data_IF_866153747130
#
_entry.id   IF_866153747130
#
_cell.length_a   1.000
_cell.length_b   1.000
_cell.length_c   1.000
_cell.angle_alpha   90.00
_cell.angle_beta   90.00
_cell.angle_gamma   90.00
#
_symmetry.space_group_name_H-M   'P 1'
#
loop_
_entity.id
_entity.type
_entity.pdbx_description
1 polymer ?
#
# COMPACT_ATOMS: atom_id res chain seq x y z
N UNK A 1 13.33 -46.32 34.11
CA UNK A 1 12.85 -45.81 32.84
C UNK A 1 12.04 -44.82 32.93
N UNK A 2 12.64 -43.09 33.01
CA UNK A 2 12.04 -42.12 33.19
C UNK A 2 11.63 -41.54 31.73
N UNK A 3 10.62 -41.13 31.15
CA UNK A 3 10.45 -39.88 30.09
C UNK A 3 11.46 -38.65 29.81
N UNK A 4 12.11 -38.42 28.60
CA UNK A 4 12.66 -37.25 28.46
C UNK A 4 11.06 -36.54 27.82
N UNK A 5 11.19 -35.07 28.99
CA UNK A 5 10.06 -34.46 28.42
C UNK A 5 11.15 -32.85 27.97
N UNK A 6 10.53 -32.97 26.34
CA UNK A 6 11.36 -31.61 25.88
C UNK A 6 10.85 -30.13 26.55
N UNK A 7 11.98 -29.28 26.49
CA UNK A 7 11.34 -28.12 27.13
C UNK A 7 11.05 -27.67 25.62
N UNK A 8 9.07 -27.27 25.52
CA UNK A 8 8.44 -25.93 25.13
C UNK A 8 9.49 -24.34 25.31
N UNK A 9 10.28 -24.31 23.91
CA UNK A 9 10.70 -22.83 24.03
C UNK A 9 9.60 -21.85 23.37
N UNK A 10 8.99 -21.13 24.79
CA UNK A 10 7.94 -20.02 24.78
C UNK A 10 8.47 -19.18 23.61
N UNK A 11 7.91 -18.88 22.69
CA UNK A 11 7.66 -17.94 21.61
C UNK A 11 7.76 -16.87 22.79
N UNK A 12 8.36 -16.16 23.19
CA UNK A 12 8.17 -14.81 23.66
C UNK A 12 7.28 -13.92 22.45
N UNK A 13 6.40 -13.65 22.35
CA UNK A 13 5.64 -12.75 21.42
C UNK A 13 6.59 -11.36 21.79
N UNK A 14 7.38 -10.74 21.00
CA UNK A 14 8.28 -9.36 20.75
C UNK A 14 6.59 -8.77 20.34
N UNK A 15 5.76 -8.15 20.68
CA UNK A 15 5.31 -7.12 20.21
C UNK A 15 6.69 -6.50 19.96
N UNK A 16 6.95 -5.88 18.74
CA UNK A 16 7.53 -5.00 18.22
C UNK A 16 7.13 -3.61 18.86
N UNK A 17 7.80 -2.88 19.71
CA UNK A 17 7.35 -1.67 20.16
C UNK A 17 6.81 -0.91 18.01
N UNK A 18 5.78 -0.09 18.24
CA UNK A 18 5.48 0.32 16.95
C UNK A 18 6.51 1.86 17.19
N UNK A 19 7.47 1.87 16.95
CA UNK A 19 8.75 2.76 16.94
C UNK A 19 7.93 3.93 15.86
N UNK A 20 7.64 5.00 16.68
CA UNK A 20 7.47 6.18 15.67
C UNK A 20 8.39 6.13 14.61
N UNK A 21 8.49 6.17 13.06
CA UNK A 21 9.03 6.16 12.22
C UNK A 21 10.24 7.13 12.36
N UNK A 22 11.12 7.00 12.08
CA UNK A 22 12.56 7.52 11.92
C UNK A 22 12.45 8.84 11.36
N UNK A 23 13.14 10.12 11.48
CA UNK A 23 13.26 11.05 10.41
C UNK A 23 13.74 10.37 9.08
N UNK A 24 14.54 9.51 9.18
CA UNK A 24 15.27 8.89 7.81
C UNK A 24 14.26 7.94 7.10
N UNK A 25 13.70 7.12 7.86
CA UNK A 25 11.97 6.42 6.97
C UNK A 25 11.33 7.57 6.68
N UNK A 26 10.51 8.46 7.11
CA UNK A 26 9.80 9.44 7.01
C UNK A 26 10.49 9.70 5.13
N UNK A 27 12.06 10.17 5.25
CA UNK A 27 12.45 11.07 4.05
C UNK A 27 12.14 10.22 3.16
N UNK A 28 12.94 8.45 2.96
CA UNK A 28 13.32 8.03 2.00
C UNK A 28 11.67 7.00 2.01
N UNK A 29 10.72 7.05 2.50
CA UNK A 29 9.16 7.09 1.90
C UNK A 29 8.93 7.88 1.56
N UNK A 30 9.19 9.26 1.37
CA UNK A 30 8.78 10.76 -0.01
C UNK A 30 9.35 10.04 -0.66
N UNK A 31 10.76 9.45 -0.72
CA UNK A 31 11.61 9.56 -2.33
C UNK A 31 10.48 8.23 -2.98
N UNK A 32 10.24 7.17 -2.05
CA UNK A 32 10.36 6.02 -2.41
C UNK A 32 8.25 6.60 -3.32
N UNK A 33 7.29 7.54 -2.69
CA UNK A 33 6.24 7.70 -2.92
C UNK A 33 6.33 8.19 -4.43
N UNK A 34 7.32 9.27 -4.46
CA UNK A 34 7.98 10.03 -5.87
C UNK A 34 7.92 9.38 -6.78
N UNK A 35 9.03 8.24 -7.06
CA UNK A 35 8.88 7.30 -7.84
C UNK A 35 7.92 6.41 -8.02
N UNK A 36 7.57 6.33 -7.16
CA UNK A 36 5.83 5.69 -7.56
C UNK A 36 4.81 6.50 -8.20
N UNK A 37 4.69 8.33 -7.58
CA UNK A 37 4.03 8.90 -8.29
C UNK A 37 4.44 8.78 -10.16
N UNK A 38 5.62 8.99 -10.14
CA UNK A 38 5.77 9.25 -11.75
C UNK A 38 5.62 8.03 -12.24
N UNK A 39 6.36 6.56 -11.82
CA UNK A 39 5.53 5.34 -12.28
C UNK A 39 3.87 5.36 -12.74
N UNK A 40 3.02 5.77 -11.90
CA UNK A 40 1.90 6.10 -12.21
C UNK A 40 1.50 6.48 -12.98
N UNK A 41 2.22 7.74 -13.14
CA UNK A 41 2.33 8.83 -14.37
C UNK A 41 2.29 8.15 -15.78
N UNK A 42 3.63 7.65 -15.79
CA UNK A 42 3.59 6.82 -17.07
C UNK A 42 3.23 5.74 -16.97
N UNK A 43 2.65 5.20 -16.79
CA UNK A 43 1.73 3.96 -16.84
C UNK A 43 0.40 4.62 -17.26
N UNK A 44 -0.24 5.49 -16.71
CA UNK A 44 -1.67 5.72 -16.58
C UNK A 44 -1.74 7.00 -16.42
N UNK A 45 -1.50 8.33 -17.69
CA UNK A 45 -1.84 9.67 -17.55
C UNK A 45 -3.17 9.67 -17.18
N UNK A 46 -4.09 9.18 -17.20
CA UNK A 46 -5.50 9.26 -16.66
C UNK A 46 -5.68 9.54 -15.44
N UNK A 47 -4.63 8.88 -14.39
CA UNK A 47 -4.41 8.68 -13.32
C UNK A 47 -3.97 9.62 -12.27
N UNK A 48 -4.84 10.72 -11.27
CA UNK A 48 -4.35 11.18 -10.96
C UNK A 48 -3.31 10.76 -9.19
N UNK A 49 -2.04 11.62 -9.35
CA UNK A 49 -1.26 10.85 -8.32
C UNK A 49 -0.97 12.38 -7.57
N UNK A 50 -1.05 12.16 -6.14
CA UNK A 50 -0.99 13.66 -5.10
C UNK A 50 -0.40 13.13 -3.88
N UNK A 51 0.79 13.67 -3.44
CA UNK A 51 1.30 13.25 -2.39
C UNK A 51 -0.13 14.15 -1.15
N UNK A 52 -0.15 13.72 0.13
CA UNK A 52 -0.29 13.59 1.29
C UNK A 52 0.03 13.64 2.38
N UNK A 53 -0.07 14.34 3.59
CA UNK A 53 0.87 14.54 4.76
C UNK A 53 0.17 15.42 5.46
N UNK A 54 -0.40 14.32 6.52
CA UNK A 54 -1.36 14.52 7.76
C UNK A 54 -0.52 14.11 8.93
N UNK A 55 -0.81 15.37 9.89
CA UNK A 55 -0.04 15.35 11.10
C UNK A 55 -0.43 14.28 11.58
N UNK A 56 0.89 13.53 12.11
CA UNK A 56 0.41 12.48 12.73
C UNK A 56 0.14 11.26 11.86
N UNK A 57 0.19 11.27 10.88
CA UNK A 57 0.41 10.21 9.94
C UNK A 57 1.61 10.02 8.82
N UNK A 58 1.95 8.55 8.91
CA UNK A 58 3.19 8.18 7.96
C UNK A 58 2.36 9.13 6.03
N UNK A 59 3.59 9.50 5.85
CA UNK A 59 3.54 10.20 4.48
C UNK A 59 2.66 9.20 3.67
N UNK A 60 1.69 9.57 2.77
CA UNK A 60 1.00 8.84 1.76
C UNK A 60 0.81 9.31 0.42
N UNK A 61 0.33 8.76 -0.41
CA UNK A 61 0.37 9.17 -2.13
C UNK A 61 -1.18 8.65 -2.32
N UNK A 62 -1.97 9.81 -2.24
CA UNK A 62 -3.44 9.46 -2.86
C UNK A 62 -3.53 9.78 -4.34
N UNK A 63 -3.95 8.57 -4.76
CA UNK A 63 -3.98 8.16 -6.10
C UNK A 63 -5.99 8.67 -6.59
N UNK A 64 -6.35 8.97 -7.48
CA UNK A 64 -7.52 8.74 -7.55
C UNK A 64 -7.85 8.40 -9.86
N UNK A 65 -8.63 7.60 -9.77
CA UNK A 65 -9.19 8.01 -11.13
C UNK A 65 -10.72 8.48 -11.51
N UNK A 66 -9.96 9.80 -12.18
CA UNK A 66 -11.29 11.07 -12.38
C UNK A 66 -12.25 10.25 -13.51
N UNK A 67 -11.99 8.96 -14.20
CA UNK A 67 -13.02 8.52 -15.58
C UNK A 67 -14.12 7.52 -14.39
N UNK A 68 -13.39 7.11 -13.28
CA UNK A 68 -14.38 6.21 -12.27
C UNK A 68 -14.82 6.95 -10.95
N UNK A 69 -15.59 7.46 -11.46
CA UNK A 69 -16.05 8.72 -10.18
C UNK A 69 -15.87 8.94 -8.50
N UNK A 70 -15.97 7.91 -8.40
CA UNK A 70 -15.93 7.13 -6.67
C UNK A 70 -14.63 6.58 -6.19
N UNK A 71 -13.25 6.16 -7.08
CA UNK A 71 -12.25 5.38 -7.05
C UNK A 71 -11.24 6.29 -6.72
N UNK A 72 -10.83 6.06 -5.06
CA UNK A 72 -9.14 7.16 -4.92
C UNK A 72 -8.96 6.16 -3.76
N UNK A 73 -7.57 5.88 -3.61
CA UNK A 73 -7.31 5.49 -2.73
C UNK A 73 -5.60 6.00 -2.25
N UNK A 74 -4.95 5.57 -0.95
CA UNK A 74 -4.20 6.66 -0.27
C UNK A 74 -2.86 5.22 -0.41
N UNK A 75 -1.71 5.37 -1.10
CA UNK A 75 -0.72 4.04 -0.85
C UNK A 75 0.47 4.62 0.14
N UNK A 76 0.52 3.81 0.91
CA UNK A 76 1.61 4.00 1.99
C UNK A 76 2.94 3.26 1.61
N UNK A 77 3.68 3.59 2.33
CA UNK A 77 5.20 2.71 2.56
C UNK A 77 5.03 2.14 3.99
N UNK A 78 5.30 0.98 3.81
CA UNK A 78 6.02 0.29 5.20
C UNK A 78 7.57 -0.17 5.38
N UNK A 79 7.56 0.51 5.96
CA UNK A 79 8.98 -0.01 6.49
C UNK A 79 9.31 -1.71 6.89
N UNK A 80 10.20 -2.12 6.21
CA UNK A 80 10.64 -3.28 6.82
C UNK A 80 12.13 -3.30 7.64
N UNK A 81 11.91 -4.36 8.43
CA UNK A 81 13.43 -4.92 9.16
C UNK A 81 14.91 -4.61 8.61
N UNK A 82 15.37 -3.73 9.48
CA UNK A 82 16.92 -3.13 8.86
C UNK A 82 17.23 -4.26 8.11
N UNK A 83 17.47 -3.68 6.62
CA UNK A 83 18.72 -4.13 5.70
C UNK A 83 17.39 -4.41 4.62
N UNK A 84 16.21 -4.48 4.50
CA UNK A 84 15.17 -4.83 3.62
C UNK A 84 14.49 -3.92 3.36
N UNK A 85 14.22 -3.42 1.83
CA UNK A 85 13.28 -2.65 1.14
C UNK A 85 12.05 -2.35 1.71
N UNK A 86 11.50 -1.70 2.39
CA UNK A 86 9.83 -1.01 2.59
C UNK A 86 9.14 -1.84 1.25
N UNK A 87 8.14 -1.62 1.73
CA UNK A 87 6.87 -2.00 0.84
C UNK A 87 5.84 -1.40 0.18
N UNK A 88 5.35 -1.14 -0.53
CA UNK A 88 4.37 -0.32 -0.97
C UNK A 88 3.05 -0.83 -0.43
N UNK A 89 2.36 -0.14 0.20
CA UNK A 89 0.99 -0.90 0.96
C UNK A 89 -0.48 -0.17 0.74
N UNK A 90 -1.81 -0.77 0.38
CA UNK A 90 -2.96 -0.21 0.17
C UNK A 90 -3.22 0.65 1.81
N UNK A 91 -4.47 0.78 1.87
CA UNK A 91 -4.62 1.89 3.00
C UNK A 91 -5.27 0.72 3.85
N UNK A 92 -5.65 -0.19 3.35
CA UNK A 92 -6.13 -1.26 4.44
C UNK A 92 -4.95 -2.40 4.72
N UNK A 93 -3.93 -1.84 4.42
CA UNK A 93 -2.70 -2.50 5.06
C UNK A 93 -2.06 -3.78 4.53
N UNK A 94 -2.85 -4.40 3.46
CA UNK A 94 -2.16 -5.14 2.33
C UNK A 94 -0.67 -4.49 1.21
N UNK A 95 -0.09 -5.79 1.17
CA UNK A 95 1.12 -5.32 0.48
C UNK A 95 0.92 -5.66 -0.84
N UNK A 96 1.28 -4.29 -1.37
CA UNK A 96 1.57 -3.84 -3.39
C UNK A 96 2.76 -5.20 -3.90
N UNK A 97 3.85 -4.33 -3.27
CA UNK A 97 4.99 -4.99 -4.07
C UNK A 97 6.04 -4.22 -3.47
N UNK A 98 7.48 -4.51 -3.48
CA UNK A 98 8.83 -3.90 -2.85
C UNK A 98 8.99 -2.41 -3.37
N UNK A 99 9.10 -1.94 -2.50
CA UNK A 99 9.30 -0.35 -3.38
C UNK A 99 10.28 -0.07 -3.99
N UNK A 100 11.27 -1.08 -4.19
CA UNK A 100 12.31 -1.05 -5.04
C UNK A 100 11.31 -1.53 -6.44
N UNK A 101 10.38 -1.87 -6.74
CA UNK A 101 9.44 -1.70 -7.90
C UNK A 101 8.44 -1.16 -7.66
N UNK A 102 8.15 0.23 -8.15
CA UNK A 102 6.97 1.06 -8.42
C UNK A 102 6.46 0.95 -9.97
N UNK A 103 7.32 0.82 -10.70
CA UNK A 103 6.88 0.09 -11.92
C UNK A 103 4.91 -0.96 -11.95
N UNK A 104 5.65 -2.29 -11.02
CA UNK A 104 5.12 -3.33 -10.85
C UNK A 104 3.96 -2.29 -9.80
N UNK A 105 3.95 -1.79 -8.77
CA UNK A 105 2.81 -1.26 -7.87
C UNK A 105 1.96 -0.07 -8.98
N UNK A 106 2.70 0.85 -9.91
CA UNK A 106 1.83 1.18 -10.49
C UNK A 106 0.78 0.42 -11.63
N UNK A 107 0.98 -0.51 -11.93
CA UNK A 107 0.46 -1.29 -12.89
C UNK A 107 -0.71 -2.20 -12.15
N UNK A 108 -0.37 -2.79 -10.92
CA UNK A 108 -1.26 -2.98 -9.83
C UNK A 108 -2.67 -2.34 -9.44
N UNK A 109 -2.16 -0.93 -9.08
CA UNK A 109 -2.48 0.39 -8.72
C UNK A 109 -4.04 0.48 -9.72
N UNK A 110 -3.59 0.60 -11.11
CA UNK A 110 -4.05 1.32 -12.37
C UNK A 110 -5.30 -0.27 -12.31
N UNK A 111 -4.70 -1.37 -12.17
CA UNK A 111 -5.69 -2.57 -12.23
C UNK A 111 -7.15 -2.40 -11.74
N UNK A 112 -6.74 -1.95 -9.86
CA UNK A 112 -7.35 -1.78 -9.09
C UNK A 112 -8.52 -0.90 -8.91
N UNK A 113 -8.17 0.05 -9.56
CA UNK A 113 -8.68 1.56 -9.77
C UNK A 113 -9.74 1.43 -11.07
N UNK A 114 -8.92 0.59 -11.65
CA UNK A 114 -10.32 0.32 -13.43
C UNK A 114 -10.97 -0.88 -13.49
N UNK A 115 -11.00 -1.47 -12.35
CA UNK A 115 -11.98 -2.35 -12.42
C UNK A 115 -12.78 -2.57 -11.65
N UNK A 116 -12.87 -1.47 -10.82
CA UNK A 116 -13.44 -0.61 -10.24
C UNK A 116 -14.85 0.14 -10.94
N UNK A 117 -15.33 0.36 -12.09
CA UNK A 117 -15.69 1.26 -13.09
C UNK A 117 -17.13 -0.24 -13.71
N UNK A 118 -16.06 -1.42 -13.47
CA UNK A 118 -17.14 -2.68 -14.15
C UNK A 118 -18.11 -3.09 -12.89
N UNK A 119 -18.52 -2.56 -11.92
CA UNK A 119 -19.23 -2.84 -11.28
C UNK A 119 -20.87 -2.78 -12.34
N UNK A 120 -21.44 -3.51 -12.78
CA UNK A 120 -22.85 -3.67 -13.61
C UNK A 120 -23.73 -2.62 -12.64
N UNK A 121 -23.95 -1.84 -13.01
CA UNK A 121 -25.42 -0.75 -12.66
C UNK A 121 -26.50 -1.39 -12.93
N UNK A 122 -26.44 -1.81 -11.72
CA UNK A 122 -28.19 -2.81 -11.63
C UNK A 122 -28.88 -2.72 -12.60
N UNK A 123 -29.05 -3.76 -13.66
CA UNK A 123 -30.41 -3.92 -14.92
C UNK A 123 -31.73 -3.65 -14.14
N UNK A 124 -31.89 -2.40 -14.33
CA UNK A 124 -33.32 -1.93 -14.40
C UNK A 124 -34.34 -3.13 -14.60
N UNK A 125 -34.84 -3.92 -13.83
CA UNK A 125 -35.87 -4.99 -14.18
C UNK A 125 -36.96 -4.66 -15.52
N UNK A 126 -37.13 -4.86 -16.58
CA UNK A 126 -38.05 -4.52 -17.29
C UNK A 126 -39.48 -5.34 -16.64
N UNK A 127 -40.21 -4.68 -16.65
CA UNK A 127 -41.73 -4.95 -16.00
C UNK A 127 -42.41 -5.35 -17.02
N UNK A 128 -42.61 -6.17 -17.11
CA UNK A 128 -43.71 -6.91 -18.19
C UNK A 128 -45.26 -6.13 -18.06
#
# INVERSE_FOLDING_TARGET
MPSHRRPRRRIRDRRVPFDAPTVDHVADSVRHLESLRSAISDTDPTLFARPVHRSGRPPSLHVNNPEAERFAEDIGVRPESAGEPGRFVWSWGEVITPVTTPEIAAERIRTVLAARNDMPTRRTRPTP
#
